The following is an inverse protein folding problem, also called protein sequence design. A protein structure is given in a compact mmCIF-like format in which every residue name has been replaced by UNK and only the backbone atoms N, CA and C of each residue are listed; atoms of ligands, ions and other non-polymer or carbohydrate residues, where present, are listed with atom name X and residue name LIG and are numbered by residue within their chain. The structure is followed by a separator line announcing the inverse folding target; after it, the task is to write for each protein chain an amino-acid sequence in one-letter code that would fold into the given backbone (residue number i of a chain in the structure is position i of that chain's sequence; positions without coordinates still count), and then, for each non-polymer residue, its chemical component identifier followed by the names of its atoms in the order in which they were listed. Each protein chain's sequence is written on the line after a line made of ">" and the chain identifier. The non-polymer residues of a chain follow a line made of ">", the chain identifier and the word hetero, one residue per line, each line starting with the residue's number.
data_IF_990340576659
#
_entry.id   IF_990340576659
#
_cell.length_a   1.000
_cell.length_b   1.000
_cell.length_c   1.000
_cell.angle_alpha   90.00
_cell.angle_beta   90.00
_cell.angle_gamma   90.00
#
_symmetry.space_group_name_H-M   'P 1'
#
loop_
_entity.id
_entity.type
_entity.pdbx_description
1 polymer ?
#
# COMPACT_ATOMS: atom_id res chain seq x y z
N UNK A 1 11.09 16.80 0.35
CA UNK A 1 9.43 16.64 -0.03
C UNK A 1 8.64 15.62 1.00
N UNK A 2 7.62 15.83 1.49
CA UNK A 2 6.74 15.02 1.96
C UNK A 2 5.65 14.02 1.28
N UNK A 3 6.26 13.18 0.97
CA UNK A 3 5.35 12.51 0.52
C UNK A 3 4.62 11.17 1.06
N UNK A 4 4.54 10.90 2.26
CA UNK A 4 4.03 10.24 2.77
C UNK A 4 3.08 10.98 3.57
N UNK A 5 1.59 10.65 3.10
CA UNK A 5 0.65 11.55 4.00
C UNK A 5 -0.66 10.67 4.57
N UNK A 6 -1.58 11.08 5.45
CA UNK A 6 -2.42 10.64 6.07
C UNK A 6 -3.60 10.17 5.22
N UNK A 7 -4.05 9.31 5.32
CA UNK A 7 -5.66 9.11 4.38
C UNK A 7 -6.56 9.01 5.32
N UNK A 8 -6.29 8.97 6.90
CA UNK A 8 -7.43 9.07 7.76
C UNK A 8 -6.92 7.25 8.64
N UNK A 9 -7.48 6.36 8.21
CA UNK A 9 -7.39 5.50 8.77
C UNK A 9 -5.83 4.78 8.83
N UNK A 10 -5.01 5.36 7.51
CA UNK A 10 -3.93 4.55 7.03
C UNK A 10 -3.11 5.75 6.89
N UNK A 11 -1.64 5.56 6.83
CA UNK A 11 -0.90 6.01 5.92
C UNK A 11 -0.87 6.03 4.39
N UNK A 12 -0.20 6.63 3.77
CA UNK A 12 -0.30 6.26 2.12
C UNK A 12 1.00 7.15 1.66
N UNK A 13 1.10 6.25 0.51
CA UNK A 13 2.52 6.48 -0.19
C UNK A 13 2.88 5.95 -1.57
N UNK A 14 3.36 6.52 -3.00
CA UNK A 14 3.62 6.44 -4.09
C UNK A 14 4.92 6.24 -4.24
N UNK A 15 5.73 5.45 -5.28
CA UNK A 15 6.98 5.50 -5.78
C UNK A 15 6.16 5.40 -7.17
N UNK A 16 6.63 6.95 -7.96
CA UNK A 16 6.19 7.83 -9.01
C UNK A 16 7.05 6.84 -9.77
N UNK A 17 6.67 6.83 -11.38
CA UNK A 17 6.95 6.62 -12.73
C UNK A 17 8.28 7.49 -12.45
N UNK A 18 9.09 7.13 -13.44
CA UNK A 18 10.57 7.86 -13.02
C UNK A 18 11.08 8.30 -12.01
N UNK A 19 11.34 7.91 -10.87
CA UNK A 19 11.67 7.65 -9.59
C UNK A 19 12.85 7.10 -10.15
N UNK A 20 14.04 7.14 -9.72
CA UNK A 20 15.49 6.43 -9.92
C UNK A 20 15.04 5.31 -9.18
N UNK A 21 15.43 4.16 -9.97
CA UNK A 21 15.76 2.62 -9.19
C UNK A 21 14.09 2.34 -9.17
N UNK A 22 13.11 2.38 -9.83
CA UNK A 22 11.84 2.56 -9.46
C UNK A 22 11.38 1.10 -9.57
N UNK A 23 12.30 0.54 -10.92
CA UNK A 23 11.88 -0.62 -11.34
C UNK A 23 11.88 -1.93 -10.69
N UNK A 24 13.33 -1.38 -9.41
CA UNK A 24 13.19 -2.75 -8.26
C UNK A 24 11.96 -3.22 -7.52
N UNK A 25 11.22 -1.96 -7.11
CA UNK A 25 9.95 -1.79 -6.27
C UNK A 25 9.07 -2.29 -7.19
N UNK A 26 8.96 -2.66 -8.23
CA UNK A 26 7.83 -3.31 -9.19
C UNK A 26 7.81 -4.89 -8.64
N UNK A 27 8.65 -5.61 -8.02
CA UNK A 27 8.59 -6.60 -7.04
C UNK A 27 7.98 -6.74 -6.16
N UNK A 28 7.15 -7.58 -5.91
CA UNK A 28 6.54 -7.25 -4.26
C UNK A 28 7.05 -7.38 -2.72
N UNK A 29 8.04 -8.07 -2.95
CA UNK A 29 9.16 -8.28 -1.89
C UNK A 29 9.92 -6.64 -1.46
N UNK A 30 10.17 -6.18 -2.59
CA UNK A 30 11.10 -5.29 -2.69
C UNK A 30 9.82 -3.89 -2.19
N UNK A 31 8.91 -3.82 -2.90
CA UNK A 31 8.08 -3.16 -2.48
C UNK A 31 7.67 -3.00 -0.92
N UNK A 32 7.25 -4.15 -0.29
CA UNK A 32 7.15 -4.81 1.14
C UNK A 32 7.88 -4.30 1.91
N UNK A 33 9.82 -4.64 1.47
CA UNK A 33 10.87 -4.31 2.26
C UNK A 33 10.50 -2.42 2.77
N UNK A 34 10.62 -1.84 1.00
CA UNK A 34 10.67 -0.58 1.02
C UNK A 34 9.33 0.01 1.94
N UNK A 35 8.44 -0.54 2.28
CA UNK A 35 7.28 -0.07 2.87
C UNK A 35 7.79 -0.07 4.58
N UNK A 36 8.29 -1.10 4.81
CA UNK A 36 8.75 -1.48 6.70
C UNK A 36 9.85 -0.54 7.02
N UNK A 37 10.43 -0.30 5.43
CA UNK A 37 11.95 1.01 5.98
C UNK A 37 11.07 2.72 6.24
N UNK A 38 9.98 2.79 5.16
CA UNK A 38 9.45 4.07 4.97
C UNK A 38 8.52 4.36 6.02
N UNK A 39 7.78 3.19 6.73
CA UNK A 39 6.72 3.47 8.06
C UNK A 39 8.16 3.63 8.88
N UNK A 40 8.69 2.83 9.00
CA UNK A 40 10.26 3.34 10.48
C UNK A 40 10.37 5.12 10.51
N UNK A 41 10.96 5.01 9.20
CA UNK A 41 11.95 6.52 9.18
C UNK A 41 11.12 7.48 9.21
N UNK A 42 9.58 7.31 8.59
CA UNK A 42 8.00 8.69 8.64
C UNK A 42 8.24 8.72 10.35
N UNK A 43 7.86 7.43 10.65
CA UNK A 43 7.64 7.30 12.50
C UNK A 43 8.56 8.05 13.34
N UNK A 44 9.91 7.68 13.03
CA UNK A 44 10.53 8.62 13.59
C UNK A 44 11.55 10.30 13.64
N UNK A 45 10.90 10.34 12.75
CA UNK A 45 11.04 11.77 11.97
C UNK A 45 9.50 12.90 12.71
N UNK A 46 8.50 11.92 12.19
CA UNK A 46 7.13 12.57 12.30
C UNK A 46 6.77 12.96 14.10
N UNK A 47 6.61 14.33 14.01
CA UNK A 47 6.16 14.67 15.63
C UNK A 47 5.12 14.17 16.17
N UNK A 48 3.86 13.85 14.99
CA UNK A 48 2.65 13.66 15.29
C UNK A 48 3.24 11.92 15.75
N UNK A 49 2.41 11.76 16.96
CA UNK A 49 2.74 10.86 17.98
C UNK A 49 1.40 9.54 17.51
N UNK A 50 0.20 9.95 16.85
CA UNK A 50 -1.08 8.97 16.39
C UNK A 50 0.18 8.17 15.19
N UNK A 51 1.37 8.43 14.17
CA UNK A 51 1.89 7.97 13.43
C UNK A 51 2.02 6.51 13.12
N UNK A 52 2.58 6.49 14.75
CA UNK A 52 3.28 5.00 15.26
C UNK A 52 1.90 4.19 15.22
N UNK A 53 0.78 4.46 15.51
CA UNK A 53 -0.34 3.36 15.30
C UNK A 53 -1.00 3.26 13.93
N UNK A 54 -0.35 4.26 13.23
CA UNK A 54 -1.15 4.46 11.97
C UNK A 54 -0.37 2.97 10.68
N UNK A 55 -0.89 2.12 10.15
CA UNK A 55 -0.64 1.36 8.85
C UNK A 55 -0.01 2.31 8.25
N UNK A 56 0.68 1.24 6.99
CA UNK A 56 0.84 2.13 6.00
C UNK A 56 0.67 1.31 4.58
N UNK A 57 -0.16 1.40 3.55
CA UNK A 57 -0.17 1.53 2.22
C UNK A 57 0.28 2.11 0.95
N UNK A 58 1.56 1.55 0.70
CA UNK A 58 2.38 1.93 -0.44
C UNK A 58 1.80 1.16 -1.71
N UNK A 59 2.18 2.31 -3.03
CA UNK A 59 1.75 1.91 -4.00
C UNK A 59 2.74 2.15 -5.09
N UNK A 60 2.90 1.36 -6.31
CA UNK A 60 3.90 1.67 -7.29
C UNK A 60 3.25 1.11 -8.70
N UNK A 61 3.62 1.82 -9.51
CA UNK A 61 3.61 1.29 -11.34
C UNK A 61 4.04 -0.42 -11.30
N UNK A 62 2.87 -0.68 -11.84
CA UNK A 62 3.66 -2.14 -12.10
C UNK A 62 4.51 -2.68 -14.26
N UNK A 63 5.95 -1.84 -14.11
CA UNK A 63 6.62 -1.56 -14.63
C UNK A 63 7.10 -3.11 -15.51
N UNK A 64 6.72 -4.07 -14.94
CA UNK A 64 7.00 -5.62 -15.63
C UNK A 64 6.31 -6.19 -16.85
N UNK A 65 5.12 -5.28 -16.76
CA UNK A 65 3.69 -5.02 -17.53
C UNK A 65 3.20 -3.94 -17.56
N UNK A 66 4.20 -2.67 -18.69
CA UNK A 66 3.11 -1.82 -18.89
C UNK A 66 1.87 -1.18 -19.65
N UNK A 67 1.51 -2.47 -20.55
CA UNK A 67 0.70 -2.58 -21.35
C UNK A 67 -0.53 -3.09 -20.67
N UNK A 68 -0.41 -3.85 -19.23
CA UNK A 68 -1.76 -3.88 -18.01
C UNK A 68 -2.32 -3.25 -17.28
N UNK A 69 -1.67 -1.82 -17.49
CA UNK A 69 -2.49 -0.73 -16.64
C UNK A 69 -2.60 -1.18 -15.29
N UNK A 70 -1.78 -1.91 -14.39
CA UNK A 70 -1.70 -2.33 -13.29
C UNK A 70 -0.90 -1.53 -12.39
N UNK A 71 -0.87 -1.42 -11.00
CA UNK A 71 -0.27 -0.99 -10.22
C UNK A 71 -0.04 -1.97 -9.13
N UNK A 72 1.12 -1.98 -8.46
CA UNK A 72 0.87 -2.55 -7.09
C UNK A 72 0.58 -1.95 -6.01
N UNK A 73 0.20 -2.92 -4.80
CA UNK A 73 -0.54 -1.83 -3.67
C UNK A 73 -0.05 -3.16 -2.91
N UNK A 74 0.81 -2.44 -1.70
CA UNK A 74 0.97 -3.47 -0.80
C UNK A 74 0.52 -2.75 0.90
N UNK A 75 0.22 -3.10 1.76
CA UNK A 75 -0.46 -2.81 2.95
C UNK A 75 0.77 -3.12 3.76
N UNK A 76 0.99 -2.80 5.48
CA UNK A 76 1.86 -2.92 6.66
C UNK A 76 1.17 -2.68 7.40
N UNK A 77 1.41 -3.41 8.48
CA UNK A 77 0.62 -2.96 10.11
C UNK A 77 1.60 -1.90 10.61
N UNK A 78 0.98 -1.18 11.44
CA UNK A 78 1.83 0.05 12.40
C UNK A 78 2.68 -0.13 13.00
N UNK A 79 3.99 0.49 13.52
CA UNK A 79 5.19 0.44 14.24
C UNK A 79 5.06 -0.30 15.48
N UNK A 80 4.11 0.07 15.85
CA UNK A 80 2.99 -0.32 17.57
C UNK A 80 3.11 -1.81 17.70
N UNK A 81 2.23 -2.31 16.60
CA UNK A 81 2.05 -3.78 16.27
C UNK A 81 3.16 -4.41 16.62
N UNK A 82 3.16 -5.53 17.66
CA UNK A 82 3.69 -6.36 17.88
C UNK A 82 3.51 -7.63 17.68
N UNK A 83 1.81 -8.16 16.95
CA UNK A 83 1.54 -9.14 16.29
C UNK A 83 2.47 -9.31 15.14
N UNK A 84 2.40 -10.69 14.90
CA UNK A 84 2.80 -10.87 13.17
C UNK A 84 2.24 -10.86 12.32
N UNK A 85 0.46 -10.72 12.67
CA UNK A 85 -0.63 -10.40 11.87
C UNK A 85 -0.52 -9.17 11.07
N UNK A 86 -0.64 -9.18 9.85
CA UNK A 86 -1.34 -8.23 8.94
C UNK A 86 -2.92 -8.59 8.30
N UNK A 87 -3.36 -7.24 8.75
CA UNK A 87 -4.83 -7.45 8.22
C UNK A 87 -5.23 -7.20 6.92
N UNK A 88 -3.91 -6.60 6.17
CA UNK A 88 -4.86 -5.88 4.96
C UNK A 88 -5.06 -7.11 3.77
N UNK A 89 -4.41 -8.35 3.58
CA UNK A 89 -4.64 -9.21 2.34
C UNK A 89 -6.38 -9.30 2.37
N UNK A 90 -7.14 -9.54 3.41
CA UNK A 90 -8.59 -9.48 3.94
C UNK A 90 -9.10 -8.29 4.02
N UNK A 91 -8.65 -7.14 3.81
CA UNK A 91 -8.89 -5.66 3.51
C UNK A 91 -8.93 -5.33 2.29
N UNK A 92 -8.10 -5.49 1.72
CA UNK A 92 -7.67 -5.25 -0.15
C UNK A 92 -9.28 -6.33 -0.53
N UNK A 93 -8.89 -7.87 0.36
CA UNK A 93 -10.23 -8.70 -0.35
C UNK A 93 -11.43 -8.12 -0.60
N UNK A 94 -12.05 -7.09 0.24
CA UNK A 94 -13.56 -6.69 0.98
C UNK A 94 -13.31 -5.84 -0.01
N UNK A 95 -12.58 -5.25 -0.23
CA UNK A 95 -12.55 -3.39 -0.77
C UNK A 95 -12.62 -3.52 -2.24
N UNK A 96 -11.66 -4.84 -2.88
CA UNK A 96 -11.87 -5.01 -4.10
C UNK A 96 -13.20 -5.45 -4.72
N UNK A 97 -14.05 -6.50 -3.65
CA UNK A 97 -15.32 -7.32 -3.99
C UNK A 97 -16.04 -6.06 -3.87
N UNK A 98 -16.23 -5.54 -2.75
CA UNK A 98 -17.42 -4.51 -2.54
C UNK A 98 -17.48 -3.07 -3.69
N UNK A 99 -16.61 -2.88 -4.41
CA UNK A 99 -16.33 -1.99 -5.06
C UNK A 99 -16.41 -2.73 -7.09
N UNK A 100 -16.56 -4.03 -6.82
CA UNK A 100 -15.78 -4.94 -8.18
C UNK A 100 -14.88 -4.20 -9.15
N UNK A 101 -13.66 -3.77 -8.61
CA UNK A 101 -12.02 -3.80 -8.76
C UNK A 101 -11.41 -4.52 -9.65
N UNK A 102 -10.64 -4.69 -10.55
CA UNK A 102 -10.18 -5.28 -11.00
C UNK A 102 -8.88 -4.97 -10.60
N UNK A 103 -8.88 -6.45 -9.44
CA UNK A 103 -7.52 -6.68 -9.02
C UNK A 103 -7.31 -7.91 -8.87
N UNK A 104 -5.85 -8.41 -8.55
CA UNK A 104 -5.34 -9.89 -8.88
C UNK A 104 -4.79 -10.03 -7.57
N UNK A 105 -5.53 -10.92 -6.81
CA UNK A 105 -4.86 -11.20 -5.42
C UNK A 105 -4.21 -12.93 -5.21
N UNK A 106 -3.53 -12.66 -6.41
CA UNK A 106 -2.56 -14.31 -6.51
C UNK A 106 -1.25 -14.02 -5.63
N UNK A 107 -0.42 -13.25 -5.35
CA UNK A 107 0.48 -13.35 -4.34
C UNK A 107 0.47 -14.05 -2.84
N UNK A 108 1.39 -14.96 -2.66
CA UNK A 108 1.44 -15.73 -1.83
C UNK A 108 1.52 -14.58 0.05
N UNK A 109 2.10 -13.23 -0.67
CA UNK A 109 1.65 -12.18 0.44
C UNK A 109 0.51 -11.67 0.46
N UNK A 110 -0.85 -12.08 0.73
CA UNK A 110 -1.87 -11.85 0.62
C UNK A 110 -2.09 -9.98 0.76
N UNK A 111 -0.85 -9.38 1.82
CA UNK A 111 -1.02 -7.90 1.69
C UNK A 111 -0.65 -7.33 0.65
N UNK A 112 -0.67 -8.00 -0.59
CA UNK A 112 0.35 -7.14 -1.56
C UNK A 112 -0.71 -7.95 -2.83
N UNK A 113 -0.80 -6.72 -3.59
CA UNK A 113 -2.26 -7.36 -5.14
C UNK A 113 -2.22 -6.25 -6.12
N UNK A 114 -2.07 -6.88 -7.50
CA UNK A 114 -2.03 -5.81 -8.56
C UNK A 114 -3.72 -5.37 -8.22
N UNK A 115 -3.80 -4.06 -9.01
CA UNK A 115 -5.02 -3.22 -8.91
C UNK A 115 -4.98 -2.61 -10.12
N UNK A 116 -5.84 -2.72 -11.21
CA UNK A 116 -6.35 -2.02 -12.17
C UNK A 116 -5.82 0.17 -11.60
N UNK A 117 -5.30 0.61 -12.27
CA UNK A 117 -4.74 1.68 -12.43
C UNK A 117 -6.37 2.94 -12.20
N UNK A 118 -7.40 2.14 -13.03
CA UNK A 118 -8.64 3.30 -13.39
C UNK A 118 -9.44 2.96 -12.14
N UNK A 119 -9.48 1.79 -11.48
CA UNK A 119 -10.27 1.48 -10.12
C UNK A 119 -9.48 1.86 -8.76
N UNK A 120 -8.66 2.41 -8.82
CA UNK A 120 -7.79 2.88 -7.77
C UNK A 120 -8.37 4.02 -6.97
N UNK A 121 -9.38 4.34 -7.70
CA UNK A 121 -9.96 5.74 -6.54
C UNK A 121 -11.22 5.22 -5.96
N UNK A 122 -11.87 4.31 -6.61
CA UNK A 122 -12.81 3.72 -5.76
C UNK A 122 -12.80 2.55 -4.34
N UNK A 123 -11.46 1.84 -5.29
CA UNK A 123 -10.95 0.65 -4.10
C UNK A 123 -10.39 1.63 -2.95
N UNK A 124 -9.89 2.72 -3.31
CA UNK A 124 -9.24 3.86 -2.09
C UNK A 124 -10.35 3.67 -1.19
N UNK A 125 -11.07 4.50 -1.34
CA UNK A 125 -12.46 5.40 -0.75
C UNK A 125 -13.33 4.16 -0.29
N UNK A 126 -13.36 3.01 -0.78
CA UNK A 126 -13.91 1.84 -0.14
C UNK A 126 -13.11 1.34 1.31
N UNK A 127 -11.76 1.43 0.33
CA UNK A 127 -10.84 0.89 1.97
C UNK A 127 -10.82 1.89 2.86
N UNK A 128 -10.79 3.07 3.10
CA UNK A 128 -10.97 4.30 3.84
C UNK A 128 -12.20 3.84 4.34
N UNK A 129 -13.46 3.65 3.84
CA UNK A 129 -14.80 3.46 4.69
C UNK A 129 -14.52 2.38 5.74
N UNK A 130 -13.72 1.43 5.04
CA UNK A 130 -13.78 -0.33 5.65
C UNK A 130 -12.63 -0.05 7.28
N UNK A 131 -11.80 0.63 7.09
CA UNK A 131 -10.88 1.13 8.28
C UNK A 131 -11.04 2.27 9.06
N UNK A 132 -12.29 3.23 8.67
CA UNK A 132 -12.25 4.06 9.54
C UNK A 132 -13.59 3.65 10.86
#
# INVERSE_FOLDING_TARGET
>A
MNQVISAGPFLYATVLEGTPDARFFSAPQCLSLLARFTLRAHVSVCRNKKSRSLPLVITTPDVRYPESNMCLVCGIPPVSEESPRNFFGKAFEQAAEKTGSKAELEFFDTNIIRLSVDDRSRFFDALISLLS
#
